data_IF_868101584636
#
_entry.id   IF_868101584636
#
_cell.length_a   1.000
_cell.length_b   1.000
_cell.length_c   1.000
_cell.angle_alpha   90.00
_cell.angle_beta   90.00
_cell.angle_gamma   90.00
#
_symmetry.space_group_name_H-M   'P 1'
#
loop_
_entity.id
_entity.type
_entity.pdbx_description
1 polymer ?
#
# COMPACT_ATOMS: atom_id res chain seq x y z
N UNK A 1 22.50 14.41 7.18
CA UNK A 1 20.97 13.81 7.07
C UNK A 1 20.93 13.27 6.21
N UNK A 2 21.03 11.86 5.76
CA UNK A 2 20.27 10.81 5.19
C UNK A 2 19.21 11.16 3.85
N UNK A 3 18.38 12.45 5.05
CA UNK A 3 16.96 12.12 4.74
C UNK A 3 16.45 13.82 3.90
N UNK A 4 17.73 14.19 4.14
CA UNK A 4 17.74 16.05 3.26
C UNK A 4 18.51 15.86 1.92
N UNK A 5 19.60 14.55 1.39
CA UNK A 5 19.98 14.68 0.54
C UNK A 5 18.91 14.29 -0.81
N UNK A 6 19.32 15.52 -2.08
CA UNK A 6 18.69 14.41 -3.74
C UNK A 6 19.32 13.42 -3.51
N UNK A 7 19.86 12.96 -3.25
CA UNK A 7 20.87 11.43 -3.50
C UNK A 7 19.98 10.38 -3.29
N UNK A 8 19.25 9.99 -3.24
CA UNK A 8 18.44 8.67 -3.86
C UNK A 8 19.53 7.91 -4.11
N UNK A 9 19.91 6.59 -3.48
CA UNK A 9 20.64 5.32 -3.56
C UNK A 9 20.46 4.75 -4.89
N UNK A 10 21.01 5.03 -6.09
CA UNK A 10 20.17 4.88 -7.13
C UNK A 10 20.61 3.22 -7.75
N UNK A 11 21.62 2.01 -7.01
CA UNK A 11 22.34 1.18 -7.25
C UNK A 11 21.22 0.20 -7.20
N UNK A 12 20.18 0.36 -5.77
CA UNK A 12 19.23 -0.82 -5.64
C UNK A 12 20.22 -1.19 -4.65
N UNK A 13 21.29 -1.56 -4.50
CA UNK A 13 22.24 -1.63 -2.96
C UNK A 13 21.75 -1.01 -1.37
N UNK A 14 20.90 -0.41 -1.65
CA UNK A 14 20.23 0.43 -0.46
C UNK A 14 18.82 -0.13 -0.52
N UNK A 15 18.69 -0.22 0.66
CA UNK A 15 17.13 -0.95 0.85
C UNK A 15 16.42 0.21 1.79
N UNK A 16 16.71 1.59 1.57
CA UNK A 16 16.81 3.17 2.28
C UNK A 16 15.07 3.11 2.29
N UNK A 17 14.58 2.79 0.80
CA UNK A 17 13.00 3.08 0.58
C UNK A 17 12.30 2.16 1.15
N UNK A 18 12.21 1.06 1.43
CA UNK A 18 11.78 -0.28 1.89
C UNK A 18 11.71 -0.07 3.34
N UNK A 19 12.98 0.54 4.26
CA UNK A 19 13.22 0.61 5.67
C UNK A 19 12.40 1.82 5.78
N UNK A 20 12.16 2.93 4.73
CA UNK A 20 11.55 4.26 5.22
C UNK A 20 9.77 3.72 5.32
N UNK A 21 9.09 2.58 4.22
CA UNK A 21 8.33 2.47 4.46
C UNK A 21 7.71 1.39 5.47
N UNK A 22 8.83 0.52 5.85
CA UNK A 22 8.91 -0.25 7.00
C UNK A 22 8.42 0.50 8.32
N UNK A 23 9.45 1.83 8.74
CA UNK A 23 9.52 2.54 9.65
C UNK A 23 7.72 3.53 9.81
N UNK A 24 7.12 3.07 8.90
CA UNK A 24 5.32 4.39 8.65
C UNK A 24 5.75 5.29 8.05
N UNK A 25 6.86 5.73 7.55
CA UNK A 25 7.36 7.52 7.77
C UNK A 25 6.70 7.53 5.70
N UNK A 26 5.60 7.93 6.12
CA UNK A 26 4.65 7.78 5.20
C UNK A 26 4.81 9.17 4.11
N UNK A 27 5.23 10.56 4.59
CA UNK A 27 5.52 11.73 4.21
C UNK A 27 6.62 11.84 3.56
N UNK A 28 7.57 10.88 4.00
CA UNK A 28 9.18 11.05 3.49
C UNK A 28 9.28 10.00 2.23
N UNK A 29 8.86 9.06 2.56
CA UNK A 29 8.44 7.74 1.49
C UNK A 29 8.05 8.37 0.18
N UNK A 30 6.84 9.26 0.54
CA UNK A 30 6.29 9.74 -1.08
C UNK A 30 7.20 11.10 -1.65
N UNK A 31 8.43 11.73 -0.79
CA UNK A 31 9.15 12.15 -0.98
C UNK A 31 10.44 11.53 -1.49
N UNK A 32 10.70 10.60 -1.10
CA UNK A 32 11.96 9.92 -1.79
C UNK A 32 10.85 9.54 -2.91
N UNK A 33 10.25 8.46 -3.15
CA UNK A 33 9.37 8.01 -4.50
C UNK A 33 9.34 9.19 -5.72
N UNK A 34 8.89 10.31 -5.17
CA UNK A 34 8.86 11.14 -6.56
C UNK A 34 10.66 11.84 -6.96
N UNK A 35 11.31 11.81 -5.82
CA UNK A 35 12.59 12.20 -6.17
C UNK A 35 13.38 11.11 -7.33
N UNK A 36 12.87 9.80 -6.74
CA UNK A 36 13.51 8.60 -7.43
C UNK A 36 12.74 8.73 -8.94
N UNK A 37 11.59 8.82 -9.09
CA UNK A 37 10.64 9.16 -10.46
C UNK A 37 11.22 10.31 -10.63
N UNK A 38 11.59 11.36 -10.38
CA UNK A 38 12.07 12.19 -11.54
C UNK A 38 13.22 11.89 -12.03
N UNK A 39 14.14 11.37 -11.53
CA UNK A 39 15.86 10.92 -11.53
C UNK A 39 15.53 10.05 -12.94
N UNK A 40 14.31 8.86 -12.58
CA UNK A 40 14.93 7.37 -13.28
C UNK A 40 14.02 8.25 -14.64
N UNK A 41 13.24 9.06 -14.52
CA UNK A 41 12.20 9.31 -15.70
C UNK A 41 12.62 10.63 -16.37
N UNK A 42 13.02 11.71 -15.80
CA UNK A 42 13.15 13.57 -16.53
C UNK A 42 15.07 13.16 -16.87
N UNK A 43 15.20 12.20 -16.01
CA UNK A 43 17.61 12.33 -16.37
C UNK A 43 17.99 10.65 -17.32
N UNK A 44 16.63 10.15 -17.32
CA UNK A 44 16.99 9.18 -17.74
C UNK A 44 16.38 8.88 -19.37
N UNK A 45 17.00 8.14 -20.15
CA UNK A 45 16.49 7.98 -21.73
C UNK A 45 15.66 7.00 -21.60
N UNK A 46 14.95 6.37 -20.79
CA UNK A 46 13.80 5.45 -20.45
C UNK A 46 12.86 5.32 -19.79
N UNK A 47 11.79 5.78 -20.01
CA UNK A 47 10.85 5.82 -19.47
C UNK A 47 9.90 4.88 -18.27
N UNK A 48 10.61 3.88 -18.16
CA UNK A 48 9.93 2.50 -17.60
C UNK A 48 10.84 2.30 -16.02
N UNK A 49 11.67 3.46 -15.50
CA UNK A 49 12.53 3.12 -14.07
C UNK A 49 13.73 2.49 -14.62
N UNK A 50 14.12 1.48 -15.31
CA UNK A 50 15.19 1.09 -15.92
C UNK A 50 16.95 1.27 -15.52
N UNK A 51 17.06 2.50 -15.53
CA UNK A 51 17.61 3.11 -16.11
C UNK A 51 17.96 3.95 -14.91
N UNK A 52 19.64 4.15 -14.71
CA UNK A 52 20.34 4.79 -13.45
C UNK A 52 21.51 5.79 -14.12
N UNK A 53 21.32 7.05 -12.79
CA UNK A 53 22.80 7.81 -13.56
C UNK A 53 23.77 7.39 -14.21
N UNK A 54 24.22 6.32 -14.00
CA UNK A 54 25.27 5.64 -14.20
C UNK A 54 25.49 4.76 -15.21
N UNK A 55 24.86 5.05 -16.42
CA UNK A 55 24.47 4.32 -17.65
C UNK A 55 24.18 2.69 -17.59
N UNK A 56 23.51 2.58 -16.56
CA UNK A 56 23.57 1.21 -16.17
C UNK A 56 22.30 0.86 -15.96
N UNK A 57 21.31 -0.73 -16.44
CA UNK A 57 20.25 -1.03 -16.36
C UNK A 57 19.81 -1.18 -14.96
N UNK A 58 19.40 -1.05 -14.07
CA UNK A 58 18.95 -1.77 -12.53
C UNK A 58 18.08 -2.18 -12.22
N UNK A 59 17.96 -3.35 -12.70
CA UNK A 59 16.78 -4.65 -12.10
C UNK A 59 16.43 -4.23 -10.36
N UNK A 60 17.98 -3.73 -9.51
CA UNK A 60 17.68 -3.96 -7.99
C UNK A 60 17.04 -2.53 -7.85
N UNK A 61 17.01 -1.44 -8.60
CA UNK A 61 16.35 0.04 -8.31
C UNK A 61 14.88 0.12 -8.35
N UNK A 62 14.85 -0.65 -9.62
CA UNK A 62 13.27 -0.73 -9.80
C UNK A 62 12.47 -1.76 -8.76
N UNK A 63 13.21 -2.96 -8.46
CA UNK A 63 12.93 -3.75 -7.56
C UNK A 63 12.71 -3.04 -6.08
N UNK A 64 13.46 -2.51 -5.35
CA UNK A 64 13.78 -1.53 -4.32
C UNK A 64 12.45 -0.95 -4.35
N UNK A 65 12.46 -0.22 -5.20
CA UNK A 65 11.24 1.13 -5.97
C UNK A 65 9.66 0.79 -5.63
N UNK A 66 9.69 -0.80 -6.39
CA UNK A 66 8.05 -1.67 -6.55
C UNK A 66 8.21 -2.10 -4.70
N UNK A 67 9.19 -2.43 -4.26
CA UNK A 67 8.83 -3.12 -2.49
C UNK A 67 8.34 -2.17 -1.58
N UNK A 68 9.31 -0.67 -2.14
CA UNK A 68 8.78 0.43 -1.30
C UNK A 68 7.29 0.94 -1.52
N UNK A 69 7.28 0.79 -2.72
CA UNK A 69 5.39 0.86 -2.83
C UNK A 69 4.38 -0.16 -2.30
N UNK A 70 4.58 -1.36 -2.51
CA UNK A 70 3.65 -2.47 -1.69
C UNK A 70 3.94 -1.93 -0.04
N UNK A 71 5.04 -2.31 0.08
CA UNK A 71 5.07 -1.61 1.63
C UNK A 71 4.68 -0.68 2.04
N UNK A 72 4.35 0.62 1.34
CA UNK A 72 3.71 1.91 2.01
C UNK A 72 2.51 1.57 1.85
N UNK A 73 1.66 0.92 0.64
CA UNK A 73 0.31 0.42 0.70
C UNK A 73 -0.23 -0.67 1.56
N UNK A 74 0.53 -1.96 2.05
CA UNK A 74 0.01 -2.84 2.41
C UNK A 74 1.30 -3.32 2.72
N UNK A 75 1.16 -3.52 4.16
CA UNK A 75 2.04 -4.70 5.40
C UNK A 75 1.57 -5.56 5.80
N UNK A 76 2.21 -6.75 5.98
CA UNK A 76 1.63 -7.85 6.78
C UNK A 76 3.32 -8.41 7.84
N UNK A 77 3.22 -7.99 8.81
CA UNK A 77 4.77 -7.93 9.70
C UNK A 77 4.06 -8.43 11.23
N UNK A 78 5.33 -9.15 11.71
CA UNK A 78 5.05 -9.37 13.17
C UNK A 78 5.48 -8.41 14.09
N UNK A 79 4.56 -7.64 15.04
CA UNK A 79 5.15 -7.14 15.82
C UNK A 79 6.59 -7.02 16.40
N UNK A 80 6.41 -8.64 16.69
CA UNK A 80 7.70 -9.09 17.54
C UNK A 80 8.45 -10.67 16.55
N UNK A 81 9.89 -10.96 16.82
CA UNK A 81 10.18 -11.80 16.33
C UNK A 81 9.71 -13.07 16.39
N UNK A 82 8.84 -13.65 17.31
CA UNK A 82 8.61 -14.55 17.46
C UNK A 82 6.53 -14.15 17.45
N UNK A 83 6.25 -13.32 16.93
CA UNK A 83 5.01 -12.97 16.71
C UNK A 83 3.96 -13.41 15.23
N UNK A 84 2.51 -12.99 15.79
CA UNK A 84 1.90 -13.65 14.14
C UNK A 84 2.10 -12.61 13.54
N UNK A 85 1.83 -12.36 12.03
CA UNK A 85 1.64 -11.21 11.24
C UNK A 85 0.40 -10.37 11.37
N UNK A 86 0.46 -8.99 11.09
CA UNK A 86 -0.35 -8.11 11.68
C UNK A 86 -0.95 -7.08 10.46
N UNK A 87 -1.62 -7.60 9.67
CA UNK A 87 -2.07 -6.74 8.52
C UNK A 87 -2.35 -5.50 8.70
N UNK A 88 -1.63 -4.27 8.04
CA UNK A 88 -1.62 -2.99 7.51
C UNK A 88 -1.68 -2.40 7.02
N UNK A 89 -3.17 -1.35 6.30
CA UNK A 89 -3.10 -0.64 5.38
C UNK A 89 -2.68 0.64 5.31
N UNK A 90 -1.96 0.90 4.02
CA UNK A 90 -1.41 2.45 4.29
C UNK A 90 -0.58 3.22 5.26
N UNK A 91 0.44 1.75 5.87
CA UNK A 91 1.33 2.20 7.35
C UNK A 91 2.28 3.41 6.80
N UNK A 92 2.37 3.68 5.56
CA UNK A 92 3.65 4.33 4.73
C UNK A 92 3.72 5.04 3.69
N UNK A 93 1.87 5.25 3.45
CA UNK A 93 1.55 6.04 2.16
C UNK A 93 1.35 7.46 2.52
N UNK A 94 1.70 8.42 1.75
CA UNK A 94 1.07 9.79 2.21
C UNK A 94 0.20 9.95 2.31
N UNK A 95 -0.56 10.22 2.96
CA UNK A 95 -2.00 10.80 2.88
C UNK A 95 -2.63 11.45 2.01
N UNK A 96 -2.18 12.60 1.28
CA UNK A 96 -2.69 13.31 0.52
C UNK A 96 -2.42 12.37 -0.90
N UNK A 97 -1.86 11.48 -1.04
CA UNK A 97 -2.38 10.36 -2.58
C UNK A 97 -3.36 9.66 -2.49
N UNK A 98 -4.69 10.13 -3.27
CA UNK A 98 -5.52 9.11 -3.30
C UNK A 98 -4.40 7.27 -3.91
N UNK A 99 -5.26 6.41 -3.44
CA UNK A 99 -4.63 5.14 -3.87
C UNK A 99 -5.50 3.89 -3.47
N UNK A 100 -5.79 3.10 -4.39
CA UNK A 100 -6.49 1.99 -4.61
C UNK A 100 -5.72 0.58 -4.81
N UNK A 101 -5.90 -0.33 -4.06
CA UNK A 101 -4.50 -1.83 -4.26
C UNK A 101 -5.63 -2.69 -3.92
N UNK A 102 -4.44 -3.98 -4.20
CA UNK A 102 -5.31 -5.44 -3.96
C UNK A 102 -3.71 -5.87 -4.11
N UNK A 103 -3.13 -6.28 -2.69
CA UNK A 103 -2.18 -7.23 -2.56
C UNK A 103 -1.97 -8.53 -1.46
N UNK A 104 -1.55 -9.02 -1.81
CA UNK A 104 -1.60 -10.62 -0.89
C UNK A 104 -0.39 -10.08 0.41
N UNK A 105 -1.15 -10.25 1.43
CA UNK A 105 -0.28 -10.07 2.35
C UNK A 105 0.12 -11.80 2.89
N UNK A 106 0.50 -12.41 4.28
CA UNK A 106 0.98 -13.62 4.65
C UNK A 106 -0.25 -13.76 4.95
N UNK A 107 -0.09 -15.22 5.45
CA UNK A 107 -1.38 -16.48 5.59
C UNK A 107 -2.19 -16.30 4.47
N UNK A 108 -1.90 -16.02 3.63
CA UNK A 108 -2.87 -16.43 2.43
C UNK A 108 -4.52 -15.10 2.40
N UNK A 109 -4.10 -14.22 2.76
CA UNK A 109 -4.61 -12.93 3.32
C UNK A 109 -5.09 -12.10 1.89
N UNK A 110 -5.87 -12.09 0.56
CA UNK A 110 -6.13 -11.34 -0.29
C UNK A 110 -6.47 -9.70 -0.33
N UNK A 111 -5.70 -8.82 0.21
CA UNK A 111 -6.02 -7.83 1.10
C UNK A 111 -6.18 -6.34 -0.36
N UNK A 112 -7.41 -6.01 -0.06
CA UNK A 112 -7.86 -4.72 -1.13
C UNK A 112 -8.38 -3.40 0.23
N UNK A 113 -7.63 -2.31 -0.31
CA UNK A 113 -7.92 -1.42 0.39
C UNK A 113 -7.80 0.72 -0.74
N UNK A 114 -8.64 1.34 -0.36
CA UNK A 114 -8.67 2.81 -0.67
C UNK A 114 -8.31 3.67 0.07
N UNK A 115 -7.74 4.81 0.05
CA UNK A 115 -7.53 6.22 0.31
C UNK A 115 -7.71 7.15 -0.49
N UNK A 116 -8.98 8.02 0.12
CA UNK A 116 -9.08 9.07 -0.82
C UNK A 116 -9.13 10.02 -0.21
N UNK A 117 -9.06 11.31 -0.49
CA UNK A 117 -9.13 13.11 0.22
C UNK A 117 -8.58 12.06 1.94
N UNK A 118 -7.64 12.12 1.58
CA UNK A 118 -6.88 11.52 3.21
C UNK A 118 -7.69 10.75 3.98
N UNK A 119 -8.41 9.83 3.50
CA UNK A 119 -9.29 8.87 4.70
C UNK A 119 -9.38 7.43 3.65
N UNK A 120 -8.65 6.33 4.70
CA UNK A 120 -9.01 5.36 4.25
C UNK A 120 -10.82 4.59 4.41
N UNK A 121 -11.11 4.39 3.19
CA UNK A 121 -12.39 4.35 2.80
C UNK A 121 -13.52 2.61 3.33
N UNK A 122 -12.67 1.56 2.91
CA UNK A 122 -12.60 0.54 3.28
C UNK A 122 -11.04 -0.26 3.92
N UNK A 123 -11.30 -1.72 4.48
CA UNK A 123 -10.66 -2.56 3.91
C UNK A 123 -11.08 -3.99 3.92
N UNK A 124 -11.25 -4.85 2.70
CA UNK A 124 -11.59 -5.84 2.04
C UNK A 124 -10.29 -6.93 2.12
N UNK A 125 -10.64 -7.77 3.02
CA UNK A 125 -10.19 -9.23 2.87
C UNK A 125 -10.76 -10.58 1.97
N UNK A 126 -10.02 -11.32 1.57
CA UNK A 126 -10.39 -12.23 0.96
C UNK A 126 -9.16 -13.28 1.39
N UNK A 127 -9.93 -14.36 2.35
CA UNK A 127 -8.88 -15.03 3.30
C UNK A 127 -9.41 -16.72 2.31
N UNK A 128 -7.83 -16.68 1.84
CA UNK A 128 -7.86 -17.75 0.68
C UNK A 128 -7.29 -19.49 1.60
N UNK A 129 -7.30 -19.41 2.78
CA UNK A 129 -6.62 -20.54 3.64
C UNK A 129 -7.47 -20.75 5.09
N UNK A 130 -8.28 -19.79 5.15
CA UNK A 130 -8.61 -19.64 6.67
C UNK A 130 -8.40 -19.64 7.79
N UNK A 131 -7.44 -19.12 7.65
CA UNK A 131 -6.29 -18.15 8.97
C UNK A 131 -6.79 -17.57 9.68
N UNK A 132 -6.74 -17.38 11.47
CA UNK A 132 -6.83 -16.42 11.74
C UNK A 132 -6.28 -14.96 11.45
N UNK A 133 -6.99 -14.21 11.31
CA UNK A 133 -7.03 -12.79 10.42
C UNK A 133 -6.77 -11.66 11.40
N UNK A 134 -5.53 -11.04 11.52
CA UNK A 134 -5.74 -9.96 12.64
C UNK A 134 -4.86 -8.87 12.01
N UNK A 135 -5.22 -7.44 12.09
CA UNK A 135 -5.36 -6.43 11.12
C UNK A 135 -5.18 -5.24 12.48
N UNK A 136 -4.77 -4.16 12.05
CA UNK A 136 -4.73 -2.73 13.13
C UNK A 136 -5.47 -2.01 12.04
N UNK A 137 -6.41 -1.91 13.37
CA UNK A 137 -7.33 -0.83 12.44
C UNK A 137 -7.01 0.56 12.13
N UNK A 138 -7.38 1.07 11.06
CA UNK A 138 -6.73 2.31 10.53
C UNK A 138 -7.33 3.38 10.73
N UNK A 139 -8.37 3.13 11.46
CA UNK A 139 -9.23 4.84 11.98
C UNK A 139 -9.33 4.40 13.46
N UNK A 140 -9.43 5.62 13.95
CA UNK A 140 -10.04 6.18 15.33
C UNK A 140 -11.25 5.64 15.95
N UNK A 141 -11.96 4.83 15.64
CA UNK A 141 -13.37 4.10 16.32
C UNK A 141 -13.63 3.36 15.78
N UNK A 142 -14.83 2.49 16.56
CA UNK A 142 -15.12 1.37 15.98
C UNK A 142 -15.46 1.23 14.78
N UNK A 143 -15.45 -0.28 14.67
CA UNK A 143 -15.34 -0.93 12.99
C UNK A 143 -16.33 -2.03 12.90
N UNK A 144 -17.12 -1.79 11.74
CA UNK A 144 -18.18 -2.95 11.49
C UNK A 144 -17.52 -4.17 10.65
N UNK A 145 -17.73 -5.25 10.94
CA UNK A 145 -17.25 -6.33 10.29
C UNK A 145 -18.48 -6.98 9.53
N UNK A 146 -18.62 -6.94 8.02
CA UNK A 146 -18.58 -7.93 6.90
C UNK A 146 -18.16 -8.98 6.82
N UNK A 147 -18.94 -9.83 6.84
CA UNK A 147 -19.13 -11.68 6.30
C UNK A 147 -19.92 -11.98 5.08
N UNK A 148 -19.13 -11.83 4.08
CA UNK A 148 -19.71 -12.22 2.64
C UNK A 148 -20.77 -11.04 2.30
N UNK A 149 -20.96 -10.18 2.50
CA UNK A 149 -21.87 -8.80 2.09
C UNK A 149 -23.22 -8.79 3.19
N UNK A 150 -22.85 -9.50 4.30
CA UNK A 150 -23.66 -9.86 5.48
C UNK A 150 -23.13 -9.02 6.32
N UNK A 151 -23.71 -7.99 7.39
CA UNK A 151 -23.15 -7.39 8.65
C UNK A 151 -23.05 -8.51 10.17
N UNK A 152 -22.10 -8.79 10.27
CA UNK A 152 -21.66 -9.34 11.37
C UNK A 152 -21.65 -8.87 12.99
N UNK A 153 -20.41 -8.00 13.01
CA UNK A 153 -20.32 -7.50 14.46
C UNK A 153 -19.88 -6.15 14.00
N UNK A 154 -19.50 -5.78 15.58
CA UNK A 154 -19.30 -4.14 16.00
C UNK A 154 -17.89 -4.51 16.50
N UNK A 155 -16.55 -4.70 16.31
CA UNK A 155 -15.37 -4.77 16.60
C UNK A 155 -15.06 -3.13 17.40
N UNK A 156 -14.54 -3.34 18.59
CA UNK A 156 -13.87 -2.21 19.52
C UNK A 156 -12.24 -3.00 19.03
N UNK A 157 -11.13 -2.05 19.20
CA UNK A 157 -10.05 -2.12 18.37
C UNK A 157 -9.46 -2.87 20.22
N UNK A 158 -8.60 -3.77 20.44
CA UNK A 158 -7.96 -4.14 21.61
C UNK A 158 -6.47 -3.74 21.62
N UNK A 159 -5.76 -4.06 22.56
CA UNK A 159 -4.57 -3.04 22.76
C UNK A 159 -4.02 -3.12 21.46
N UNK A 160 -3.05 -1.65 21.22
CA UNK A 160 -2.34 -1.28 19.89
C UNK A 160 -3.02 -1.82 18.74
N UNK A 161 -4.37 -0.98 18.79
CA UNK A 161 -5.76 -1.05 17.64
C UNK A 161 -5.42 -2.41 17.22
N UNK A 162 -5.61 -3.45 17.91
CA UNK A 162 -5.47 -4.58 17.02
C UNK A 162 -6.47 -5.21 16.98
N UNK A 163 -7.19 -5.68 16.07
CA UNK A 163 -8.47 -6.52 15.75
C UNK A 163 -8.34 -7.96 15.48
N UNK A 164 -8.62 -8.84 15.77
CA UNK A 164 -8.23 -10.42 15.57
C UNK A 164 -9.80 -11.30 15.25
N UNK A 165 -9.89 -11.61 14.42
CA UNK A 165 -10.68 -12.69 13.77
C UNK A 165 -10.71 -14.00 13.39
N UNK A 166 -11.21 -14.78 13.35
CA UNK A 166 -11.36 -16.35 12.88
C UNK A 166 -11.71 -16.15 11.38
N UNK A 167 -11.24 -16.83 10.21
CA UNK A 167 -12.01 -16.80 9.01
C UNK A 167 -12.10 -18.10 8.40
N UNK A 168 -12.74 -18.28 7.91
CA UNK A 168 -13.06 -19.76 6.69
C UNK A 168 -12.32 -19.40 5.39
N UNK A 169 -11.66 -20.48 4.96
CA UNK A 169 -11.45 -20.65 2.79
C UNK A 169 -12.73 -20.26 2.87
N UNK A 170 -11.99 -18.99 1.33
CA UNK A 170 -12.92 -18.30 0.47
C UNK A 170 -14.00 -17.56 1.25
N UNK A 171 -13.46 -16.86 2.19
CA UNK A 171 -14.33 -15.64 3.08
C UNK A 171 -14.47 -14.85 2.64
N UNK A 172 -15.19 -13.89 2.41
CA UNK A 172 -14.74 -12.59 1.60
C UNK A 172 -15.20 -11.69 3.09
N UNK A 173 -14.18 -10.73 4.18
CA UNK A 173 -14.53 -9.88 5.04
C UNK A 173 -14.19 -8.55 4.96
N UNK A 174 -15.03 -7.64 5.06
CA UNK A 174 -15.24 -5.93 4.92
C UNK A 174 -15.52 -5.51 5.80
N UNK A 175 -14.06 -4.35 6.57
CA UNK A 175 -14.34 -3.48 7.68
C UNK A 175 -13.98 -2.10 6.86
N UNK A 176 -15.22 -1.49 7.65
CA UNK A 176 -15.47 0.08 7.41
C UNK A 176 -16.05 0.64 9.05
N UNK A 177 -15.85 1.72 9.18
CA UNK A 177 -16.02 3.15 9.98
C UNK A 177 -17.89 3.00 10.39
N UNK A 178 -17.78 2.34 11.62
CA UNK A 178 -18.67 2.84 12.11
C UNK A 178 -19.65 3.56 11.65
N UNK A 179 -21.53 3.64 11.30
CA UNK A 179 -22.01 4.02 10.39
C UNK A 179 -21.64 4.08 8.64
N UNK A 180 -21.10 3.65 8.44
CA UNK A 180 -20.59 3.54 7.08
C UNK A 180 -20.82 2.05 6.85
N UNK A 181 -21.53 1.94 4.74
CA UNK A 181 -21.81 0.26 4.68
C UNK A 181 -20.99 0.26 3.55
N UNK A 182 -20.48 -1.23 3.36
CA UNK A 182 -19.85 -1.36 2.34
C UNK A 182 -20.34 -1.18 0.74
N UNK A 183 -21.63 -0.55 0.42
CA UNK A 183 -22.12 -0.83 -0.46
C UNK A 183 -21.92 0.70 -1.40
N UNK A 184 -21.62 1.51 -0.45
CA UNK A 184 -20.62 3.03 -0.35
C UNK A 184 -19.58 2.87 -1.55
N UNK A 185 -18.76 2.02 -1.20
CA UNK A 185 -17.48 1.72 -1.50
C UNK A 185 -16.63 0.88 -2.43
N UNK A 186 -17.74 -0.16 -2.39
CA UNK A 186 -17.74 -1.13 -3.89
C UNK A 186 -18.04 -0.71 -5.26
N UNK A 187 -18.43 0.81 -5.48
CA UNK A 187 -18.81 1.38 -6.85
C UNK A 187 -17.36 1.49 -7.49
N UNK A 188 -16.16 1.65 -7.40
CA UNK A 188 -14.92 2.35 -8.38
C UNK A 188 -14.68 0.18 -8.71
N UNK A 189 -15.31 -0.20 -9.48
CA UNK A 189 -14.34 -0.67 -10.36
C UNK A 189 -13.27 -0.14 -10.64
N UNK A 190 -12.04 -0.78 -10.81
CA UNK A 190 -10.88 0.04 -11.29
C UNK A 190 -11.86 0.18 -12.68
N UNK A 191 -12.00 0.84 -13.16
CA UNK A 191 -12.15 0.95 -14.68
C UNK A 191 -11.03 1.43 -15.34
N UNK A 192 -10.70 0.40 -16.10
CA UNK A 192 -9.45 0.78 -16.94
C UNK A 192 -8.96 2.32 -16.92
N UNK A 193 -7.28 1.89 -16.23
CA UNK A 193 -7.18 3.38 -16.31
C UNK A 193 -6.86 3.61 -17.95
N UNK A 194 -7.48 4.88 -18.53
CA UNK A 194 -6.88 4.61 -20.02
C UNK A 194 -5.88 5.47 -20.13
N UNK A 195 -5.07 5.03 -20.77
CA UNK A 195 -3.74 5.21 -20.90
C UNK A 195 -3.92 6.62 -21.59
N UNK A 196 -3.75 7.59 -20.85
CA UNK A 196 -3.39 8.75 -21.64
C UNK A 196 -2.12 8.66 -22.54
N UNK A 197 -1.90 8.37 -23.49
CA UNK A 197 -0.16 9.22 -23.64
C UNK A 197 -0.47 10.39 -23.89
N UNK A 198 0.30 11.29 -23.36
CA UNK A 198 0.01 12.63 -23.36
C UNK A 198 1.43 12.35 -24.25
N UNK A 199 1.27 12.71 -25.54
CA UNK A 199 2.03 13.25 -26.37
C UNK A 199 2.14 14.71 -25.74
N UNK A 200 2.77 15.21 -25.00
CA UNK A 200 3.44 16.62 -24.85
C UNK A 200 4.78 15.93 -25.54
N UNK A 201 5.23 17.08 -26.30
CA UNK A 201 6.50 17.42 -26.78
C UNK A 201 8.06 17.34 -25.98
N UNK A 202 7.06 17.37 -24.94
CA UNK A 202 8.30 18.07 -23.67
C UNK A 202 8.11 17.05 -22.58
N UNK A 203 7.18 15.97 -22.76
CA UNK A 203 7.35 14.80 -21.63
C UNK A 203 6.75 13.84 -22.26
N UNK A 204 7.42 12.88 -22.17
CA UNK A 204 6.78 11.23 -22.52
C UNK A 204 6.86 10.76 -20.98
N UNK A 205 6.07 11.04 -20.12
CA UNK A 205 4.70 10.17 -19.21
C UNK A 205 4.24 9.50 -19.29
N UNK A 206 4.48 8.50 -19.40
CA UNK A 206 4.04 7.22 -19.11
C UNK A 206 3.51 6.72 -17.90
N UNK A 207 1.64 7.11 -17.51
CA UNK A 207 0.68 6.97 -16.15
C UNK A 207 0.51 5.06 -16.26
N UNK A 208 1.03 4.56 -15.76
CA UNK A 208 0.31 3.39 -15.44
C UNK A 208 -0.40 2.75 -14.53
#
# INVERSE_FOLDING_TARGET
NQFEGTKVDQNGSSRFHVDVAKLGLGDDLGRILNTQYEVFTVNGDTPNLIFDQRDYYSAEGYGTFSAALQDGLNQSLAPTTDGDPVIRVFPAWPKAWDAKYKLLAKDGFLVSSSIESEEIQYVEIESQLGETCRVRNPWDCSVVLYRNGVKAESIEAGENDLMEFETSENEVIVLVKEGTTPDQYRTSELTSVDYHTVNDTESNIIYT
#
